data_IF_928800922619
#
_entry.id   IF_928800922619
#
_cell.length_a   1.000
_cell.length_b   1.000
_cell.length_c   1.000
_cell.angle_alpha   90.00
_cell.angle_beta   90.00
_cell.angle_gamma   90.00
#
_symmetry.space_group_name_H-M   'P 1'
#
loop_
_entity.id
_entity.type
_entity.pdbx_description
1 polymer ?
#
# COMPACT_ATOMS: atom_id res chain seq x y z
N UNK A 1 -9.83 6.32 -12.87
CA UNK A 1 -10.39 6.06 -11.76
C UNK A 1 -10.24 4.97 -11.22
N UNK A 2 -10.70 3.65 -11.45
CA UNK A 2 -10.55 2.23 -11.08
C UNK A 2 -8.78 1.74 -11.41
N UNK A 3 -8.47 2.01 -12.28
CA UNK A 3 -6.96 1.77 -13.11
C UNK A 3 -6.27 1.97 -12.43
N UNK A 4 -6.29 3.78 -12.22
CA UNK A 4 -5.31 4.38 -11.61
C UNK A 4 -5.34 4.03 -10.06
N UNK A 5 -6.07 3.78 -9.51
CA UNK A 5 -6.14 3.63 -8.45
C UNK A 5 -5.49 2.15 -7.82
N UNK A 6 -5.80 1.11 -8.66
CA UNK A 6 -5.24 -0.35 -8.92
C UNK A 6 -3.44 -0.49 -9.15
N UNK A 7 -2.97 0.35 -10.27
CA UNK A 7 -1.41 0.82 -10.06
C UNK A 7 -0.84 1.47 -9.23
N UNK A 8 -1.83 2.46 -8.08
CA UNK A 8 -1.38 3.18 -7.57
C UNK A 8 -0.85 2.32 -6.23
N UNK A 9 -1.38 0.74 -5.99
CA UNK A 9 -1.59 -0.10 -5.32
C UNK A 9 -0.49 -1.07 -5.48
N UNK A 10 -0.71 -1.40 -6.74
CA UNK A 10 0.02 -2.55 -7.02
C UNK A 10 2.13 -1.67 -7.08
N UNK A 11 1.92 -0.56 -7.47
CA UNK A 11 3.07 0.17 -7.78
C UNK A 11 3.83 0.50 -6.23
N UNK A 12 3.00 0.80 -5.53
CA UNK A 12 3.31 1.55 -4.12
C UNK A 12 3.71 0.30 -3.24
N UNK A 13 3.02 -0.73 -3.15
CA UNK A 13 3.36 -2.03 -2.82
C UNK A 13 5.08 -2.09 -3.16
N UNK A 14 5.03 -2.45 -4.44
CA UNK A 14 6.27 -2.67 -5.35
C UNK A 14 7.25 -1.35 -4.17
N UNK A 15 7.55 -0.66 -4.34
CA UNK A 15 8.09 0.69 -3.75
C UNK A 15 8.74 0.43 -2.58
N UNK A 16 7.66 0.40 -1.71
CA UNK A 16 7.61 0.22 -0.23
C UNK A 16 8.54 -1.71 0.26
N UNK A 17 8.32 -2.31 -0.51
CA UNK A 17 9.22 -3.61 -0.43
C UNK A 17 10.25 -2.83 -0.85
N UNK A 18 10.67 -2.53 -2.07
CA UNK A 18 11.91 -2.15 -2.69
C UNK A 18 12.98 -1.57 -1.42
N UNK A 19 12.44 -0.27 -1.09
CA UNK A 19 12.65 0.73 0.17
C UNK A 19 12.89 0.13 1.06
N UNK A 20 12.30 -1.20 1.71
CA UNK A 20 12.69 -2.23 2.78
C UNK A 20 13.87 -3.23 2.30
N UNK A 21 13.68 -3.72 1.46
CA UNK A 21 14.82 -4.89 1.41
C UNK A 21 16.04 -4.23 0.55
N UNK A 22 15.82 -2.63 -0.43
CA UNK A 22 17.55 -2.76 -0.73
C UNK A 22 18.00 -1.38 -0.59
N UNK A 23 16.78 -0.37 0.08
CA UNK A 23 16.99 0.87 0.41
C UNK A 23 17.41 1.06 1.65
N UNK A 24 16.94 0.67 2.89
CA UNK A 24 17.12 0.69 4.03
C UNK A 24 18.24 -0.54 4.54
N UNK A 25 17.61 -1.62 3.96
CA UNK A 25 18.90 -2.95 4.24
C UNK A 25 19.89 -2.46 5.11
N UNK A 26 19.26 -2.26 6.24
CA UNK A 26 20.46 -2.16 7.76
C UNK A 26 19.85 -3.14 8.98
N UNK A 27 20.91 -3.77 9.26
CA UNK A 27 20.90 -5.19 10.23
C UNK A 27 20.05 -4.70 11.66
N UNK A 28 20.12 -3.73 11.93
CA UNK A 28 19.36 -3.19 12.82
C UNK A 28 18.02 -2.72 13.05
N UNK A 29 17.56 -2.61 11.08
CA UNK A 29 15.99 -2.54 10.90
C UNK A 29 15.45 -3.56 9.95
N UNK A 30 16.44 -4.47 9.82
CA UNK A 30 15.85 -6.04 9.19
C UNK A 30 15.02 -6.79 10.30
N UNK A 31 14.21 -5.98 11.46
CA UNK A 31 13.22 -6.91 11.95
C UNK A 31 11.88 -7.34 11.88
N UNK A 32 10.95 -7.92 11.80
CA UNK A 32 9.51 -7.78 11.66
C UNK A 32 8.61 -7.25 11.73
N UNK A 33 8.82 -5.93 12.66
CA UNK A 33 8.43 -5.24 13.34
C UNK A 33 8.50 -3.89 12.56
N UNK A 34 9.17 -3.71 11.76
CA UNK A 34 10.10 -2.98 10.82
C UNK A 34 9.21 -2.86 9.46
N UNK A 35 9.31 -4.11 8.92
CA UNK A 35 8.58 -4.86 8.40
C UNK A 35 7.08 -4.36 8.13
N UNK A 36 6.59 -4.92 9.36
CA UNK A 36 5.09 -4.52 9.57
C UNK A 36 4.34 -2.58 9.32
N UNK A 37 5.64 -2.26 10.08
CA UNK A 37 5.25 -0.89 9.94
C UNK A 37 5.46 0.01 8.64
N UNK A 38 6.54 -0.70 7.45
CA UNK A 38 6.28 0.01 6.28
C UNK A 38 5.39 -0.46 5.67
N UNK A 39 5.03 -1.87 5.77
CA UNK A 39 3.44 -2.04 5.25
C UNK A 39 2.66 -1.46 5.72
N UNK A 40 2.06 -0.98 7.40
CA UNK A 40 0.76 -0.20 7.61
C UNK A 40 1.16 1.09 6.89
N UNK A 41 2.81 1.89 6.46
CA UNK A 41 2.21 3.40 5.99
C UNK A 41 2.15 3.22 4.50
N UNK A 42 2.24 1.75 3.75
CA UNK A 42 2.13 1.36 2.42
C UNK A 42 0.21 1.60 2.91
N UNK A 43 -0.46 0.46 3.80
CA UNK A 43 -2.04 0.59 3.71
C UNK A 43 -2.07 2.01 3.58
N UNK A 44 -1.62 2.77 4.72
CA UNK A 44 -2.41 4.35 4.72
C UNK A 44 -2.33 5.44 3.72
N UNK A 45 -1.53 5.02 2.70
CA UNK A 45 -0.64 5.48 1.42
C UNK A 45 -2.76 4.93 0.74
N UNK A 46 -2.25 3.55 -0.05
CA UNK A 46 -3.70 2.97 -0.22
C UNK A 46 -5.04 3.34 0.05
N UNK A 47 -5.04 3.86 1.33
CA UNK A 47 -6.37 3.90 1.96
C UNK A 47 -6.58 5.52 2.06
N UNK A 48 -5.17 6.62 1.77
CA UNK A 48 -6.09 7.87 1.61
C UNK A 48 -5.69 8.24 0.10
N UNK A 49 -5.28 7.34 -0.84
CA UNK A 49 -5.34 7.51 -2.02
C UNK A 49 -6.50 7.06 -2.91
N UNK A 50 -6.92 5.93 -1.96
CA UNK A 50 -8.90 5.13 -2.69
C UNK A 50 -9.70 5.77 -2.15
N UNK A 51 -9.65 7.15 -1.10
CA UNK A 51 -10.99 7.68 -0.27
C UNK A 51 -10.69 9.10 -1.44
N UNK A 52 -9.62 10.04 -1.39
CA UNK A 52 -9.85 11.39 -1.70
C UNK A 52 -9.97 11.20 -3.09
N UNK A 53 -9.44 10.02 -3.93
CA UNK A 53 -9.11 10.49 -5.77
C UNK A 53 -10.75 10.29 -6.32
N UNK A 54 -11.05 8.95 -5.68
CA UNK A 54 -12.46 9.36 -5.95
C UNK A 54 -13.66 9.94 -5.57
N UNK A 55 -13.27 10.89 -4.61
CA UNK A 55 -13.92 11.90 -3.68
C UNK A 55 -13.91 13.16 -3.93
N UNK A 56 -12.44 13.86 -4.58
CA UNK A 56 -12.36 14.76 -5.46
C UNK A 56 -13.17 14.49 -6.88
N UNK A 57 -12.94 13.57 -7.26
CA UNK A 57 -13.56 13.39 -8.79
C UNK A 57 -14.82 13.55 -9.10
N UNK A 58 -15.65 12.69 -7.91
CA UNK A 58 -16.81 12.73 -7.97
C UNK A 58 -17.42 14.41 -7.43
N UNK A 59 -16.46 15.01 -6.78
CA UNK A 59 -16.83 16.24 -6.22
C UNK A 59 -17.27 16.97 -7.30
N UNK A 60 -15.94 17.32 -8.56
CA UNK A 60 -15.89 17.65 -9.74
C UNK A 60 -16.50 17.50 -10.63
N UNK A 61 -17.12 16.19 -10.80
CA UNK A 61 -17.86 15.86 -11.92
C UNK A 61 -19.75 16.58 -11.52
N UNK A 62 -19.94 16.53 -10.11
CA UNK A 62 -21.25 16.77 -9.96
C UNK A 62 -21.11 18.35 -9.80
N UNK A 63 -19.98 19.26 -9.72
CA UNK A 63 -20.04 20.73 -8.71
C UNK A 63 -20.84 20.51 -7.86
N UNK A 64 -20.25 19.20 -6.88
CA UNK A 64 -20.36 19.72 -5.21
C UNK A 64 -21.52 18.81 -4.82
N UNK A 65 -22.93 18.43 -5.43
CA UNK A 65 -23.85 17.77 -5.61
C UNK A 65 -23.65 16.06 -5.75
N UNK A 66 -22.52 15.58 -5.20
CA UNK A 66 -22.25 14.35 -4.68
C UNK A 66 -23.04 13.60 -4.09
N UNK A 67 -23.41 12.33 -4.83
CA UNK A 67 -24.79 11.45 -4.79
C UNK A 67 -24.26 10.38 -3.50
N UNK A 68 -22.97 10.24 -3.56
CA UNK A 68 -22.50 9.36 -2.82
C UNK A 68 -21.88 10.07 -1.19
N UNK A 69 -22.59 8.96 -0.20
CA UNK A 69 -21.67 9.71 1.14
C UNK A 69 -20.34 8.99 1.02
N UNK A 70 -19.85 9.83 2.63
CA UNK A 70 -18.45 9.34 2.79
C UNK A 70 -18.72 7.97 3.19
N UNK A 71 -19.53 7.66 3.86
CA UNK A 71 -19.69 6.07 4.13
C UNK A 71 -19.28 5.37 3.12
N UNK A 72 -19.48 5.76 1.60
CA UNK A 72 -19.55 4.76 0.96
C UNK A 72 -18.11 4.72 0.29
N UNK A 73 -17.14 5.71 -0.13
CA UNK A 73 -15.93 5.99 -0.35
C UNK A 73 -15.54 5.17 0.99
N UNK A 74 -15.60 5.71 2.51
CA UNK A 74 -15.09 4.77 3.41
C UNK A 74 -14.74 2.90 2.61
N UNK A 75 -15.95 2.33 2.89
CA UNK A 75 -16.11 1.35 2.69
C UNK A 75 -15.60 0.95 1.32
N UNK A 76 -15.29 1.46 0.10
CA UNK A 76 -14.47 1.48 -1.22
C UNK A 76 -13.12 1.56 -0.60
N UNK A 77 -12.50 2.68 0.50
CA UNK A 77 -11.02 2.55 0.65
C UNK A 77 -10.94 1.16 1.69
N UNK A 78 -11.43 0.59 2.03
CA UNK A 78 -11.33 -0.31 3.15
C UNK A 78 -10.63 -1.39 2.21
N UNK A 79 -12.25 -1.79 1.14
CA UNK A 79 -11.92 -3.04 0.43
C UNK A 79 -10.92 -2.57 -0.58
N UNK A 80 -10.03 -1.51 -1.04
CA UNK A 80 -8.93 -1.25 -1.70
C UNK A 80 -7.66 -1.86 -1.00
N UNK A 81 -8.02 -1.34 0.23
CA UNK A 81 -6.44 -1.34 1.53
C UNK A 81 -6.52 -3.03 1.92
N UNK A 82 -7.01 -3.58 2.07
CA UNK A 82 -7.39 -5.28 1.97
C UNK A 82 -6.46 -5.84 0.91
N UNK A 83 -7.24 -5.57 -0.47
CA UNK A 83 -6.31 -5.32 -1.65
C UNK A 83 -4.62 -5.06 -1.59
N UNK A 84 -4.68 -3.70 -1.42
CA UNK A 84 -3.21 -4.04 -0.97
C UNK A 84 -2.33 -4.68 -0.24
N UNK A 85 -3.07 -5.00 0.66
CA UNK A 85 -2.22 -5.55 1.94
C UNK A 85 -1.77 -7.23 1.26
N UNK A 86 -2.72 -7.66 0.44
CA UNK A 86 -2.24 -9.08 -0.81
C UNK A 86 -1.38 -8.56 -1.70
N UNK A 87 -1.30 -7.44 -2.01
CA UNK A 87 0.21 -7.08 -3.27
C UNK A 87 1.42 -6.98 -2.35
N UNK A 88 1.43 -6.44 -1.23
CA UNK A 88 2.91 -5.58 -0.52
C UNK A 88 3.15 -7.30 0.09
N UNK A 89 2.12 -8.41 0.38
CA UNK A 89 2.37 -9.74 0.86
C UNK A 89 3.27 -10.54 -0.30
N UNK A 90 2.85 -10.58 -1.63
CA UNK A 90 3.00 -10.80 -3.01
C UNK A 90 4.60 -10.34 -3.43
N UNK A 91 4.58 -9.05 -3.35
CA UNK A 91 5.64 -8.57 -3.52
C UNK A 91 6.71 -8.62 -2.46
N UNK A 92 6.39 -8.67 -1.18
CA UNK A 92 8.01 -9.47 -0.39
C UNK A 92 8.52 -10.82 -0.95
N UNK A 93 7.44 -11.67 -1.35
CA UNK A 93 7.69 -12.97 -1.71
C UNK A 93 8.69 -12.68 -3.10
N UNK A 94 8.32 -11.90 -3.86
CA UNK A 94 9.28 -11.50 -5.02
C UNK A 94 10.87 -10.97 -4.80
N UNK A 95 10.83 -10.07 -4.10
CA UNK A 95 12.08 -9.01 -4.35
C UNK A 95 12.62 -9.56 -2.85
N UNK A 96 12.45 -10.26 -1.75
CA UNK A 96 13.34 -10.27 -0.76
C UNK A 96 14.47 -11.34 -1.44
N UNK A 97 14.35 -12.36 -2.34
CA UNK A 97 15.52 -13.43 -2.37
C UNK A 97 16.82 -12.62 -2.70
N UNK A 98 17.22 -11.39 -3.65
CA UNK A 98 17.99 -10.63 -3.79
C UNK A 98 18.73 -9.56 -2.63
N UNK A 99 18.26 -9.48 -1.29
CA UNK A 99 18.60 -8.57 -0.29
C UNK A 99 19.49 -9.18 0.44
N UNK A 100 20.70 -8.70 0.83
CA UNK A 100 21.77 -9.50 1.87
C UNK A 100 21.63 -9.60 3.38
N UNK A 101 21.03 -8.53 4.09
CA UNK A 101 20.51 -8.68 5.29
C UNK A 101 19.29 -8.39 5.28
N UNK A 102 18.10 -8.10 4.58
CA UNK A 102 16.54 -8.17 5.16
C UNK A 102 16.04 -9.72 4.61
N UNK A 103 16.45 -10.37 3.86
CA UNK A 103 16.15 -11.68 3.30
C UNK A 103 15.64 -12.33 4.25
N UNK A 104 15.66 -12.60 5.84
CA UNK A 104 15.10 -13.42 6.41
C UNK A 104 14.14 -12.40 7.20
N UNK A 105 13.83 -11.51 7.28
CA UNK A 105 12.36 -11.11 7.34
C UNK A 105 11.23 -11.05 6.24
N UNK A 106 10.01 -11.12 6.98
CA UNK A 106 9.50 -11.35 8.08
C UNK A 106 9.97 -12.99 8.87
N UNK A 107 10.12 -13.78 7.89
CA UNK A 107 10.52 -15.19 9.20
C UNK A 107 11.83 -15.56 9.16
N UNK A 108 12.29 -15.52 10.30
CA UNK A 108 13.42 -15.87 10.65
C UNK A 108 13.46 -17.29 10.48
N UNK A 109 14.61 -18.41 9.78
CA UNK A 109 15.11 -19.23 10.06
C UNK A 109 15.52 -20.07 11.26
#
# INVERSE_FOLDING_TARGET
MYGTIGLITIISALLFNLAFYYLINRPSFSKWFHWMFVGVLHLLVCFFSSYFIPKDAFDALFAGNDPYSSTDYLGFSLVNTASALSFYILWMLVVRWKSSNAKTTPFPH
#
